data_IF_462851966918
#
_entry.id   IF_462851966918
#
_cell.length_a   1.000
_cell.length_b   1.000
_cell.length_c   1.000
_cell.angle_alpha   90.00
_cell.angle_beta   90.00
_cell.angle_gamma   90.00
#
_symmetry.space_group_name_H-M   'P 1'
#
loop_
_entity.id
_entity.type
_entity.pdbx_description
1 polymer ?
#
# COMPACT_ATOMS: atom_id res chain seq x y z
N UNK A 1 -11.03 -16.78 58.08
CA UNK A 1 -9.41 -16.31 57.02
C UNK A 1 -9.38 -17.46 56.22
N UNK A 2 -9.30 -17.41 55.12
CA UNK A 2 -8.69 -18.52 53.93
C UNK A 2 -7.93 -18.09 52.89
N UNK A 3 -6.66 -17.48 53.24
CA UNK A 3 -5.86 -17.53 51.76
C UNK A 3 -6.28 -18.46 50.60
N UNK A 4 -6.63 -17.71 49.45
CA UNK A 4 -6.20 -18.42 47.99
C UNK A 4 -6.00 -17.73 47.41
N UNK A 5 -4.47 -17.92 47.31
CA UNK A 5 -3.07 -17.75 46.47
C UNK A 5 -3.84 -18.50 44.99
N UNK A 6 -4.56 -18.21 44.10
CA UNK A 6 -4.87 -18.69 42.91
C UNK A 6 -3.89 -17.50 42.03
N UNK A 7 -2.51 -17.59 41.93
CA UNK A 7 -1.32 -17.48 40.93
C UNK A 7 -1.98 -16.84 39.69
N UNK A 8 -1.88 -15.61 39.57
CA UNK A 8 -1.60 -14.94 38.32
C UNK A 8 -0.92 -15.39 37.50
N UNK A 9 -1.13 -16.06 36.75
CA UNK A 9 -0.50 -17.45 35.50
C UNK A 9 -1.25 -17.00 34.35
N UNK A 10 -1.38 -16.14 33.64
CA UNK A 10 -1.78 -15.79 32.56
C UNK A 10 -1.94 -14.24 32.11
N UNK A 11 -0.93 -13.87 32.41
CA UNK A 11 -0.74 -12.40 31.53
C UNK A 11 0.40 -12.53 30.49
N UNK A 12 0.98 -13.52 30.43
CA UNK A 12 1.77 -14.01 28.64
C UNK A 12 1.45 -14.23 28.13
N UNK A 13 -0.21 -13.49 27.25
CA UNK A 13 -0.11 -14.21 26.10
C UNK A 13 -1.80 -13.13 25.56
N UNK A 14 -1.24 -12.13 25.25
CA UNK A 14 -1.64 -11.52 24.40
C UNK A 14 -1.20 -9.95 24.01
N UNK A 15 0.17 -10.02 23.65
CA UNK A 15 0.81 -9.02 23.29
C UNK A 15 1.04 -9.36 21.63
N UNK A 16 0.06 -9.46 21.05
CA UNK A 16 -0.10 -9.53 19.58
C UNK A 16 -1.22 -8.74 18.70
N UNK A 17 -1.40 -7.25 19.61
CA UNK A 17 -1.99 -6.30 19.15
C UNK A 17 -1.23 -5.07 19.14
N UNK A 18 0.19 -5.12 19.52
CA UNK A 18 1.07 -3.80 19.03
C UNK A 18 1.32 -3.87 18.05
N UNK A 19 1.18 -3.29 17.04
CA UNK A 19 1.44 -2.67 15.47
C UNK A 19 1.17 -3.86 14.47
N UNK A 20 -0.19 -4.18 14.32
CA UNK A 20 -0.88 -5.21 13.14
C UNK A 20 -1.28 -4.44 12.28
N UNK A 21 -0.27 -4.70 11.09
CA UNK A 21 -0.59 -3.74 9.25
C UNK A 21 -2.11 -4.09 9.24
N UNK A 22 -3.05 -3.69 8.65
CA UNK A 22 -4.32 -3.30 8.36
C UNK A 22 -4.21 -3.81 7.17
N UNK A 23 -3.42 -4.26 6.11
CA UNK A 23 -3.55 -4.89 4.99
C UNK A 23 -4.25 -6.71 5.51
N UNK A 24 -5.24 -6.50 5.14
CA UNK A 24 -5.98 -7.66 4.98
C UNK A 24 -4.78 -8.49 3.67
N UNK A 25 -4.81 -9.81 4.02
CA UNK A 25 -3.91 -10.46 3.39
C UNK A 25 -3.68 -9.91 2.13
N UNK A 26 -2.74 -9.40 1.18
CA UNK A 26 -2.37 -8.77 0.36
C UNK A 26 -2.91 -9.83 -1.15
N UNK A 27 -2.65 -10.94 -1.02
CA UNK A 27 -2.67 -11.88 -1.64
C UNK A 27 -4.76 -11.87 -1.67
N UNK A 28 -5.08 -12.26 -0.63
CA UNK A 28 -6.71 -11.97 -0.68
C UNK A 28 -7.34 -10.73 -1.34
N UNK A 29 -6.87 -9.55 -0.80
CA UNK A 29 -6.93 -8.59 -1.48
C UNK A 29 -7.32 -8.48 -3.23
N UNK A 30 -6.26 -8.53 -3.72
CA UNK A 30 -5.54 -8.53 -5.23
C UNK A 30 -6.93 -9.93 -5.63
N UNK A 31 -6.66 -11.19 -5.41
CA UNK A 31 -7.93 -12.17 -6.18
C UNK A 31 -9.47 -11.61 -5.67
N UNK A 32 -9.90 -10.97 -4.68
CA UNK A 32 -11.19 -10.38 -4.62
C UNK A 32 -11.70 -9.47 -5.60
N UNK A 33 -10.61 -8.54 -5.90
CA UNK A 33 -10.80 -7.16 -7.35
C UNK A 33 -10.26 -7.96 -7.95
N UNK A 34 -9.67 -8.82 -8.75
CA UNK A 34 -9.98 -9.87 -9.78
C UNK A 34 -10.91 -10.25 -10.14
N UNK A 35 -11.86 -10.75 -9.30
CA UNK A 35 -13.16 -11.34 -9.29
C UNK A 35 -14.57 -10.37 -10.53
N UNK A 36 -14.11 -9.21 -9.67
CA UNK A 36 -14.80 -7.79 -9.97
C UNK A 36 -14.37 -6.91 -11.04
N UNK A 37 -12.87 -6.67 -11.33
CA UNK A 37 -12.33 -5.83 -12.16
C UNK A 37 -11.01 -7.29 -13.21
N UNK A 38 -11.18 -7.81 -14.12
CA UNK A 38 -10.40 -8.89 -14.25
C UNK A 38 -9.15 -8.43 -14.94
N UNK A 39 -8.25 -8.66 -14.45
CA UNK A 39 -6.47 -7.79 -15.02
C UNK A 39 -5.62 -9.56 -14.78
N UNK A 40 -4.90 -9.04 -15.78
CA UNK A 40 -3.42 -10.41 -16.02
C UNK A 40 -2.78 -9.58 -15.08
N UNK A 41 -1.77 -10.99 -14.58
CA UNK A 41 -0.94 -10.76 -13.76
C UNK A 41 0.28 -9.76 -14.50
N UNK A 42 0.59 -10.02 -15.88
CA UNK A 42 1.22 -9.60 -16.75
C UNK A 42 1.54 -7.94 -16.73
N UNK A 43 -0.39 -7.43 -17.20
CA UNK A 43 -0.16 -6.66 -17.00
C UNK A 43 0.00 -5.81 -15.58
N UNK A 44 -0.37 -6.34 -14.42
CA UNK A 44 0.43 -6.01 -12.55
C UNK A 44 1.61 -6.02 -12.60
N UNK A 45 2.71 -7.00 -13.60
CA UNK A 45 4.27 -6.33 -13.36
C UNK A 45 4.54 -5.37 -14.09
N UNK A 46 3.84 -5.42 -15.31
CA UNK A 46 4.35 -4.70 -16.46
C UNK A 46 4.00 -2.96 -15.39
N UNK A 47 3.03 -2.91 -15.11
CA UNK A 47 3.27 -1.52 -14.22
C UNK A 47 3.94 -1.71 -13.26
N UNK A 48 4.40 -2.41 -12.01
CA UNK A 48 5.30 -2.61 -11.06
C UNK A 48 6.73 -2.33 -11.70
N UNK A 49 7.35 -2.88 -13.03
CA UNK A 49 8.57 -2.18 -13.64
C UNK A 49 8.59 -1.16 -14.38
N UNK A 50 6.98 -0.87 -14.72
CA UNK A 50 7.19 1.10 -15.25
C UNK A 50 6.88 1.60 -14.45
N UNK A 51 7.21 1.60 -13.11
CA UNK A 51 7.03 2.59 -12.21
C UNK A 51 5.70 3.08 -11.88
N UNK A 52 4.98 2.00 -11.58
CA UNK A 52 3.04 2.38 -12.08
C UNK A 52 2.49 2.76 -13.47
N UNK A 53 3.03 2.51 -14.34
CA UNK A 53 2.05 3.08 -15.62
C UNK A 53 1.67 1.67 -16.24
N UNK A 54 0.22 1.76 -16.45
CA UNK A 54 -0.32 0.45 -17.34
C UNK A 54 0.09 0.81 -18.29
N UNK A 55 0.62 -0.50 -19.10
CA UNK A 55 0.56 -0.63 -20.58
C UNK A 55 -0.38 -0.18 -21.08
N UNK A 56 -2.21 -0.48 -20.98
CA UNK A 56 -3.16 0.14 -21.70
C UNK A 56 -4.05 1.05 -20.81
N UNK A 57 -3.32 2.98 -20.39
CA UNK A 57 -4.22 3.71 -19.35
C UNK A 57 -5.31 3.21 -20.04
N UNK A 58 -5.85 3.30 -21.17
CA UNK A 58 -7.33 3.13 -21.53
C UNK A 58 -7.98 2.21 -20.64
N UNK A 59 -7.53 1.07 -20.39
CA UNK A 59 -8.28 -0.16 -19.83
C UNK A 59 -8.54 0.07 -18.50
N UNK A 60 -9.91 0.02 -18.41
CA UNK A 60 -10.68 0.48 -17.42
C UNK A 60 -10.76 -0.57 -16.20
N UNK A 61 -10.63 -1.81 -16.12
CA UNK A 61 -10.78 -3.07 -15.83
C UNK A 61 -9.48 -2.51 -14.55
N UNK A 62 -8.47 -2.54 -15.20
CA UNK A 62 -7.07 -2.26 -14.88
C UNK A 62 -7.02 -1.01 -13.51
N UNK A 63 -7.75 0.02 -14.24
CA UNK A 63 -7.55 1.36 -13.49
C UNK A 63 -8.61 1.10 -11.88
N UNK A 64 -9.29 0.15 -12.35
CA UNK A 64 -10.62 0.15 -11.32
C UNK A 64 -9.88 -0.83 -10.58
N UNK A 65 -9.39 -1.96 -10.78
CA UNK A 65 -8.37 -3.11 -9.97
C UNK A 65 -7.47 -2.18 -8.86
N UNK A 66 -6.90 -1.30 -9.30
CA UNK A 66 -5.92 -0.20 -8.49
C UNK A 66 -6.64 -0.02 -7.82
N UNK A 67 -8.21 1.11 -7.83
CA UNK A 67 -8.94 1.62 -6.73
C UNK A 67 -9.52 1.14 -6.15
N UNK A 68 -9.82 -0.78 -6.61
CA UNK A 68 -10.35 -1.42 -5.45
C UNK A 68 -9.00 -1.73 -3.95
N UNK A 69 -7.55 -2.10 -4.65
CA UNK A 69 -6.79 -2.27 -3.77
C UNK A 69 -6.66 -1.47 -3.28
N UNK A 70 -6.58 -0.22 -3.55
CA UNK A 70 -6.27 1.01 -2.24
C UNK A 70 -7.62 1.10 -1.56
N UNK A 71 -8.75 0.70 -1.94
CA UNK A 71 -9.76 0.68 -1.22
C UNK A 71 -9.63 0.28 -0.06
N UNK A 72 -9.73 -1.62 -0.25
CA UNK A 72 -9.29 -2.43 0.13
C UNK A 72 -7.95 -2.10 2.03
N UNK A 73 -6.99 -1.06 1.08
CA UNK A 73 -6.52 -0.79 2.43
C UNK A 73 -6.51 0.07 3.12
N UNK A 74 -7.84 0.87 2.87
CA UNK A 74 -8.26 2.00 3.38
C UNK A 74 -7.46 3.60 2.63
N UNK A 75 -6.42 3.45 1.79
CA UNK A 75 -6.27 4.79 1.30
C UNK A 75 -7.62 5.36 0.15
N UNK A 76 -8.22 4.39 -0.06
CA UNK A 76 -9.56 5.17 -0.74
C UNK A 76 -11.11 5.53 0.46
N UNK A 77 -11.55 6.17 0.56
CA UNK A 77 -12.58 6.70 1.72
C UNK A 77 -13.62 6.04 1.13
N UNK A 78 -14.91 5.64 1.49
CA UNK A 78 -15.91 4.95 1.37
C UNK A 78 -16.80 6.42 0.13
N UNK A 79 -16.45 7.61 -0.04
CA UNK A 79 -16.75 7.98 -1.11
C UNK A 79 -16.18 7.90 -2.03
N UNK A 80 -15.09 7.48 -2.12
CA UNK A 80 -14.08 7.31 -3.64
C UNK A 80 -13.20 8.56 -3.21
N UNK A 81 -13.10 8.74 -2.27
CA UNK A 81 -11.94 10.04 -2.38
C UNK A 81 -10.38 9.36 -1.74
N UNK A 82 -9.48 10.08 -2.31
CA UNK A 82 -8.22 9.76 -1.78
C UNK A 82 -7.82 10.23 0.19
N UNK A 83 -7.43 9.04 0.31
CA UNK A 83 -6.81 9.29 2.04
C UNK A 83 -5.76 9.43 1.79
N UNK A 84 -5.11 10.76 2.24
CA UNK A 84 -4.07 10.94 2.52
C UNK A 84 -3.22 10.93 3.77
N UNK A 85 -4.04 10.78 4.84
CA UNK A 85 -3.09 10.11 5.97
C UNK A 85 -2.65 9.03 5.96
N UNK A 86 -3.84 8.05 5.62
CA UNK A 86 -3.73 6.41 5.42
C UNK A 86 -2.88 6.04 4.35
N UNK A 87 -2.76 6.54 3.38
CA UNK A 87 -1.62 6.29 2.48
C UNK A 87 -0.16 6.72 2.67
N UNK A 88 0.18 8.37 3.11
CA UNK A 88 1.27 8.05 4.33
C UNK A 88 1.97 7.21 5.15
N UNK A 89 0.48 6.74 6.41
CA UNK A 89 0.92 5.63 7.01
C UNK A 89 1.42 4.92 6.19
N UNK A 90 0.61 4.01 5.17
CA UNK A 90 1.19 2.80 4.56
C UNK A 90 2.50 3.03 3.83
N UNK A 91 3.04 3.69 3.23
CA UNK A 91 4.00 4.04 2.57
C UNK A 91 4.96 4.35 3.17
N UNK A 92 4.92 4.95 4.59
CA UNK A 92 5.87 4.96 5.74
C UNK A 92 6.20 3.35 5.73
N UNK A 93 5.35 2.92 7.08
CA UNK A 93 5.55 1.75 7.12
C UNK A 93 6.02 0.80 6.08
N UNK A 94 5.97 0.61 4.61
CA UNK A 94 6.55 -0.01 3.82
C UNK A 94 8.23 0.10 4.08
N UNK A 95 8.43 1.48 3.77
CA UNK A 95 9.91 1.59 3.48
C UNK A 95 10.50 1.85 4.69
N UNK A 96 10.06 1.64 5.91
CA UNK A 96 10.49 1.31 7.23
C UNK A 96 10.86 -0.02 7.62
N UNK A 97 9.59 -1.00 6.82
CA UNK A 97 10.14 -2.42 6.78
C UNK A 97 11.13 -3.01 5.76
N UNK A 98 11.72 -2.26 4.83
CA UNK A 98 12.27 -2.63 4.02
C UNK A 98 13.93 -1.40 4.37
N UNK A 99 13.79 -1.21 5.64
CA UNK A 99 15.17 -0.26 6.12
C UNK A 99 15.35 0.85 5.42
N UNK A 100 14.42 1.37 4.60
CA UNK A 100 15.04 2.77 4.19
C UNK A 100 14.00 4.26 5.35
N UNK A 101 14.48 4.74 5.73
CA UNK A 101 14.02 6.23 6.58
C UNK A 101 13.79 7.62 5.73
N UNK A 102 12.72 7.18 5.24
CA UNK A 102 12.79 8.28 4.15
C UNK A 102 11.15 9.22 4.63
N UNK A 103 10.67 8.90 5.48
CA UNK A 103 9.48 9.64 6.06
C UNK A 103 8.99 10.57 5.56
N UNK A 104 9.49 11.74 5.54
CA UNK A 104 9.62 13.00 5.44
C UNK A 104 9.53 13.27 3.91
N UNK A 105 10.05 12.79 3.03
CA UNK A 105 10.52 12.73 1.68
C UNK A 105 9.04 11.93 0.76
N UNK A 106 8.71 10.63 1.70
CA UNK A 106 7.16 9.77 1.33
C UNK A 106 6.00 10.88 1.50
N UNK A 107 6.08 11.26 2.48
CA UNK A 107 4.94 12.62 3.23
C UNK A 107 4.88 13.77 2.27
N UNK A 108 5.87 14.20 1.28
CA UNK A 108 6.25 15.14 0.72
C UNK A 108 5.25 14.38 -1.09
N UNK A 109 6.01 13.28 -0.94
CA UNK A 109 5.69 12.93 -2.27
C UNK A 109 3.97 12.47 -2.48
N UNK A 110 3.34 11.67 -1.32
CA UNK A 110 1.60 11.61 -1.17
C UNK A 110 1.29 13.01 -1.37
N UNK A 111 1.33 14.12 -0.52
CA UNK A 111 0.67 15.05 -0.42
C UNK A 111 0.85 15.50 -1.68
N UNK A 112 1.99 16.19 -2.76
CA UNK A 112 1.78 16.59 -4.38
C UNK A 112 1.11 15.42 -5.04
N UNK A 113 0.86 14.65 -5.14
CA UNK A 113 0.76 13.33 -5.79
C UNK A 113 -0.65 13.26 -5.89
N UNK A 114 -1.27 13.64 -4.15
CA UNK A 114 -2.93 13.34 -3.81
C UNK A 114 -3.62 14.18 -4.32
N UNK A 115 -3.65 15.66 -5.53
CA UNK A 115 -3.78 16.90 -5.81
C UNK A 115 -4.05 16.44 -7.33
N UNK A 116 -3.68 14.99 -8.07
CA UNK A 116 -4.05 13.95 -9.37
C UNK A 116 -5.35 13.75 -9.42
N UNK A 117 -5.94 13.82 -10.22
CA UNK A 117 -7.12 13.58 -10.53
C UNK A 117 -7.82 13.50 -11.86
N UNK A 118 -8.64 12.84 -12.32
CA UNK A 118 -9.19 12.51 -13.74
C UNK A 118 -10.83 11.60 -13.48
N UNK A 119 -11.04 11.26 -15.04
CA UNK A 119 -12.72 11.44 -14.67
C UNK A 119 -12.56 9.89 -13.99
N UNK A 120 -14.18 10.11 -13.05
CA UNK A 120 -14.44 9.09 -11.72
C UNK A 120 -13.07 8.73 -11.04
N UNK A 121 -13.31 7.63 -9.66
CA UNK A 121 -12.35 7.27 -8.71
C UNK A 121 -11.63 5.95 -9.23
N UNK A 122 -11.99 5.39 -10.46
CA UNK A 122 -10.85 4.45 -10.66
C UNK A 122 -9.46 5.31 -11.38
N UNK A 123 -10.31 6.45 -12.70
CA UNK A 123 -8.77 7.09 -12.85
C UNK A 123 -8.13 7.67 -12.36
N UNK A 124 -8.94 8.65 -11.14
CA UNK A 124 -8.37 9.61 -10.32
C UNK A 124 -7.21 8.66 -9.15
N UNK A 125 -7.72 7.59 -8.59
CA UNK A 125 -7.15 6.43 -7.73
C UNK A 125 -5.55 6.70 -8.69
N UNK A 126 -5.79 5.79 -10.01
CA UNK A 126 -4.58 5.12 -10.48
C UNK A 126 -3.58 6.30 -11.04
N UNK A 127 -4.11 7.49 -11.54
CA UNK A 127 -3.38 8.90 -11.42
C UNK A 127 -2.62 9.30 -10.14
N UNK A 128 -3.29 8.79 -9.03
CA UNK A 128 -2.47 9.23 -7.65
C UNK A 128 -1.73 8.35 -7.46
N UNK A 129 -2.02 7.19 -7.07
CA UNK A 129 -0.81 6.05 -7.21
C UNK A 129 0.27 5.64 -8.55
N UNK A 130 0.15 5.91 -9.53
CA UNK A 130 1.14 6.10 -10.61
C UNK A 130 2.19 7.79 -10.57
N UNK A 131 1.31 8.36 -9.58
CA UNK A 131 2.59 9.31 -9.64
C UNK A 131 3.32 9.30 -7.87
N UNK A 132 2.89 8.47 -7.18
CA UNK A 132 3.16 8.17 -5.96
C UNK A 132 4.35 7.11 -6.48
N UNK A 133 4.13 5.90 -7.10
CA UNK A 133 5.19 4.95 -7.33
C UNK A 133 6.02 5.02 -8.75
N UNK A 134 5.84 6.71 -9.24
CA UNK A 134 6.78 6.79 -10.20
C UNK A 134 7.97 7.82 -9.22
N UNK A 135 7.48 8.76 -8.56
CA UNK A 135 8.56 8.97 -7.77
C UNK A 135 8.96 8.46 -6.32
N UNK A 136 8.47 7.39 -6.18
CA UNK A 136 8.81 6.76 -5.32
C UNK A 136 9.99 5.44 -5.81
N UNK A 137 10.17 5.21 -7.11
CA UNK A 137 11.18 4.48 -7.70
C UNK A 137 12.44 5.22 -7.55
N UNK A 138 12.90 6.52 -7.43
CA UNK A 138 13.87 7.19 -7.02
C UNK A 138 14.78 6.37 -5.93
N UNK A 139 14.08 6.45 -4.71
CA UNK A 139 14.63 5.30 -3.85
C UNK A 139 14.77 3.79 -3.91
N UNK A 140 14.31 3.12 -5.02
CA UNK A 140 14.23 1.70 -5.24
C UNK A 140 15.93 1.19 -5.53
N UNK A 141 16.61 2.80 -5.49
CA UNK A 141 17.97 2.06 -5.94
C UNK A 141 18.87 0.73 -5.08
N UNK A 142 19.68 -0.14 -5.65
CA UNK A 142 19.98 -1.46 -4.84
C UNK A 142 21.06 -1.17 -3.51
N UNK A 143 20.37 -1.59 -2.64
CA UNK A 143 21.67 -1.76 -1.83
C UNK A 143 22.89 -2.55 -2.03
N UNK A 144 24.70 -1.52 -2.23
CA UNK A 144 25.57 -1.87 -2.61
C UNK A 144 25.66 -3.17 -2.40
N UNK A 145 25.98 -4.36 -3.98
CA UNK A 145 26.48 -5.39 -3.98
C UNK A 145 28.10 -5.02 -3.48
N UNK A 146 28.32 -5.45 -2.52
CA UNK A 146 29.97 -4.88 -1.66
C UNK A 146 30.67 -6.41 -3.05
N UNK A 147 31.11 -5.84 -3.90
CA UNK A 147 32.15 -6.69 -4.45
C UNK A 147 33.28 -6.30 -3.29
N UNK A 148 33.53 -7.15 -2.52
CA UNK A 148 34.71 -7.84 -2.13
C UNK A 148 36.04 -8.02 -3.57
N UNK A 149 37.07 -6.68 -3.44
CA UNK A 149 38.09 -7.21 -4.23
C UNK A 149 39.31 -7.15 -3.19
#
# INVERSE_FOLDING_TARGET
MASALCLMAAAHRRHSHRYGIGIKNLNETMDFCNKTYPVSVDTLLERALNNGTLPDETNENARCFIECVERAKGTVNTDGTWNTTRAKQIEIDMNLALGRNISQDISNIVDECSTNSGSGSCMTVYLIKKCIDSRMSAFREPSQHNTHE
#
